data_IF_196905214242
#
_entry.id   IF_196905214242
#
_cell.length_a   1.000
_cell.length_b   1.000
_cell.length_c   1.000
_cell.angle_alpha   90.00
_cell.angle_beta   90.00
_cell.angle_gamma   90.00
#
_symmetry.space_group_name_H-M   'P 1'
#
loop_
_entity.id
_entity.type
_entity.pdbx_description
1 polymer ?
#
# COMPACT_ATOMS: atom_id res chain seq x y z
N UNK A 1 28.87 23.21 2.53
CA UNK A 1 27.64 23.27 3.38
C UNK A 1 27.06 22.13 2.93
N UNK A 2 26.76 21.38 3.72
CA UNK A 2 25.83 20.09 4.13
C UNK A 2 24.64 21.00 3.68
N UNK A 3 23.79 20.76 3.13
CA UNK A 3 22.95 21.04 3.31
C UNK A 3 22.07 19.86 4.41
N UNK A 4 21.66 20.17 5.26
CA UNK A 4 20.81 19.38 6.32
C UNK A 4 19.90 18.07 5.50
N UNK A 5 19.99 17.22 5.21
CA UNK A 5 18.86 16.67 4.67
C UNK A 5 17.48 16.47 6.15
N UNK A 6 17.14 17.48 5.74
CA UNK A 6 15.64 17.47 6.61
C UNK A 6 14.72 15.59 7.15
N UNK A 7 15.21 15.06 7.74
CA UNK A 7 14.60 14.17 7.81
C UNK A 7 12.86 13.69 8.10
N UNK A 8 12.53 12.77 7.92
CA UNK A 8 10.94 12.88 7.30
C UNK A 8 10.38 11.93 8.26
N UNK A 9 10.03 12.78 9.02
CA UNK A 9 8.72 12.21 10.07
C UNK A 9 7.67 12.53 9.28
N UNK A 10 7.04 11.64 10.16
CA UNK A 10 5.10 11.52 9.57
C UNK A 10 4.32 13.07 9.70
N UNK A 11 4.26 14.01 11.26
CA UNK A 11 4.01 14.82 11.11
C UNK A 11 4.63 15.82 10.18
N UNK A 12 5.93 15.84 9.43
CA UNK A 12 6.42 16.61 8.42
C UNK A 12 5.69 16.28 7.14
N UNK A 13 5.47 15.23 6.74
CA UNK A 13 4.30 14.65 5.55
C UNK A 13 3.55 15.20 5.76
N UNK A 14 2.59 15.09 6.94
CA UNK A 14 1.52 15.43 7.04
C UNK A 14 1.20 16.60 7.40
N UNK A 15 2.41 17.76 7.62
CA UNK A 15 2.36 19.34 7.57
C UNK A 15 2.20 19.81 5.98
N UNK A 16 3.39 18.94 5.26
CA UNK A 16 2.77 18.97 3.64
C UNK A 16 2.10 18.88 2.85
N UNK A 17 0.97 17.53 3.21
CA UNK A 17 -0.53 17.62 2.98
C UNK A 17 -0.85 18.27 2.93
N UNK A 18 -1.42 18.90 4.38
CA UNK A 18 -2.16 20.51 4.56
C UNK A 18 -2.00 21.16 4.05
N UNK A 19 -0.60 21.63 4.11
CA UNK A 19 -0.68 23.03 3.33
C UNK A 19 -0.51 22.81 1.66
N UNK A 20 -1.28 21.54 1.07
CA UNK A 20 -1.26 21.42 -0.22
C UNK A 20 -0.36 21.45 -0.97
N UNK A 21 0.95 21.64 -0.29
CA UNK A 21 2.72 21.89 -1.19
C UNK A 21 3.15 21.04 -2.03
N UNK A 22 2.70 19.44 -1.79
CA UNK A 22 3.51 18.34 -1.82
C UNK A 22 3.62 17.49 -3.50
N UNK A 23 4.54 17.80 -3.38
CA UNK A 23 5.50 16.43 -4.76
C UNK A 23 5.96 15.64 -4.14
N UNK A 24 5.82 15.05 -2.45
CA UNK A 24 6.59 14.62 -1.34
C UNK A 24 6.16 12.82 -2.44
N UNK A 25 7.25 11.75 -2.79
CA UNK A 25 7.86 10.96 -2.99
C UNK A 25 7.94 9.66 -2.19
N UNK A 26 7.92 8.61 -1.91
CA UNK A 26 8.32 7.67 -0.65
C UNK A 26 9.33 6.67 -1.47
N UNK A 27 9.72 6.78 -3.13
CA UNK A 27 10.75 6.69 -3.10
C UNK A 27 12.10 6.78 -3.22
N UNK A 28 12.30 7.89 -2.93
CA UNK A 28 13.86 8.56 -2.55
C UNK A 28 13.93 7.92 -1.08
N UNK A 29 12.92 7.66 -0.28
CA UNK A 29 12.79 7.65 1.10
C UNK A 29 14.11 6.52 2.00
N UNK A 30 14.53 6.74 2.58
CA UNK A 30 14.93 5.88 3.50
C UNK A 30 14.45 5.12 4.21
N UNK A 31 14.26 3.56 4.92
CA UNK A 31 13.43 2.93 5.33
C UNK A 31 12.58 3.24 6.76
N UNK A 32 13.86 3.81 7.55
CA UNK A 32 13.19 4.47 8.59
C UNK A 32 11.92 5.75 8.01
N UNK A 33 11.94 6.57 7.12
CA UNK A 33 11.18 7.28 6.28
C UNK A 33 10.52 7.14 5.80
N UNK A 34 10.08 5.95 5.16
CA UNK A 34 9.16 4.67 4.50
C UNK A 34 8.55 4.40 5.74
N UNK A 35 8.75 3.87 6.75
CA UNK A 35 7.94 3.82 7.97
C UNK A 35 7.22 4.65 8.36
N UNK A 36 7.58 5.84 8.62
CA UNK A 36 7.14 7.37 9.19
C UNK A 36 5.85 7.87 7.66
N UNK A 37 6.19 7.73 6.43
CA UNK A 37 5.23 7.71 5.29
C UNK A 37 3.87 7.23 5.29
N UNK A 38 4.15 5.88 6.26
CA UNK A 38 3.28 4.79 6.36
C UNK A 38 2.13 5.11 7.28
N UNK A 39 3.04 5.85 8.50
CA UNK A 39 2.18 6.36 9.80
C UNK A 39 1.36 7.70 9.44
N UNK A 40 2.08 8.86 8.32
CA UNK A 40 1.20 9.72 7.64
C UNK A 40 0.10 9.36 6.94
N UNK A 41 0.42 8.20 6.15
CA UNK A 41 -1.23 7.35 4.91
C UNK A 41 -1.91 7.24 6.52
N UNK A 42 -1.65 6.25 7.36
CA UNK A 42 -2.87 5.74 8.21
C UNK A 42 -3.43 7.08 8.67
N UNK A 43 -2.78 7.64 9.38
CA UNK A 43 -3.18 9.17 9.98
C UNK A 43 -3.76 9.97 9.13
N UNK A 44 -3.77 10.15 7.76
CA UNK A 44 -4.38 11.44 6.90
C UNK A 44 -5.65 10.22 6.22
N UNK A 45 -5.49 9.09 6.13
CA UNK A 45 -6.81 8.28 6.23
C UNK A 45 -7.76 7.55 6.56
N UNK A 46 -7.08 6.90 7.76
CA UNK A 46 -7.61 6.24 8.71
C UNK A 46 -7.27 4.74 7.82
N UNK A 47 -8.12 3.98 8.40
CA UNK A 47 -8.14 2.73 7.75
C UNK A 47 -8.78 2.37 6.55
N UNK A 48 -8.72 1.88 5.63
CA UNK A 48 -9.77 1.49 4.21
C UNK A 48 -10.80 0.96 4.75
N UNK A 49 -12.14 2.15 4.50
CA UNK A 49 -13.37 2.19 4.67
C UNK A 49 -14.23 1.52 3.44
N UNK A 50 -13.33 1.88 2.35
CA UNK A 50 -13.93 1.78 1.09
C UNK A 50 -14.05 0.61 0.28
N UNK A 51 -15.17 0.27 -0.40
CA UNK A 51 -15.96 -0.98 -1.11
C UNK A 51 -14.28 -1.31 -2.66
N UNK A 52 -14.18 -2.37 -2.46
CA UNK A 52 -12.95 -2.40 -3.35
C UNK A 52 -13.85 -2.43 -4.86
N UNK A 53 -13.65 -1.53 -5.35
CA UNK A 53 -14.35 -1.41 -6.58
C UNK A 53 -14.18 -2.22 -7.66
N UNK A 54 -14.87 -2.13 -9.25
CA UNK A 54 -14.34 -3.56 -10.41
C UNK A 54 -13.12 -3.16 -10.80
N UNK A 55 -12.19 -2.79 -10.33
CA UNK A 55 -10.79 -2.25 -11.41
C UNK A 55 -10.05 -2.90 -11.62
N UNK A 56 -8.95 -2.65 -12.55
CA UNK A 56 -7.50 -3.41 -12.39
C UNK A 56 -6.45 -2.31 -11.94
N UNK A 57 -6.47 -3.11 -10.58
CA UNK A 57 -5.08 -2.95 -9.98
C UNK A 57 -3.80 -3.00 -10.33
N UNK A 58 -3.21 -2.56 -10.46
CA UNK A 58 -1.66 -2.59 -10.91
C UNK A 58 -0.75 -2.31 -9.91
N UNK A 59 0.19 -3.34 -9.43
CA UNK A 59 1.28 -3.37 -8.50
C UNK A 59 2.40 -3.62 -9.00
N UNK A 60 3.18 -2.36 -9.31
CA UNK A 60 4.23 -2.07 -10.37
C UNK A 60 6.04 -2.36 -9.52
N UNK A 61 6.34 -3.32 -9.03
CA UNK A 61 7.53 -3.56 -8.28
C UNK A 61 9.21 -3.07 -8.80
N UNK A 62 8.92 -2.53 -10.30
CA UNK A 62 9.84 -1.68 -10.76
C UNK A 62 10.83 -1.15 -9.49
N UNK A 63 10.04 -0.09 -8.45
CA UNK A 63 10.61 0.69 -7.69
C UNK A 63 10.96 -0.18 -6.62
N UNK A 64 10.87 -1.24 -6.24
CA UNK A 64 10.33 -1.87 -4.93
C UNK A 64 11.73 -2.12 -4.92
N UNK A 65 12.48 -1.29 -3.84
CA UNK A 65 13.89 -1.87 -3.27
C UNK A 65 14.18 -2.58 -1.56
N UNK A 66 12.52 -2.70 -1.19
CA UNK A 66 12.22 -2.88 0.30
C UNK A 66 11.07 -3.50 0.97
N UNK A 67 11.02 -3.76 1.91
CA UNK A 67 10.18 -4.66 2.78
C UNK A 67 8.48 -2.88 2.61
N UNK A 68 9.26 -2.73 3.33
CA UNK A 68 8.62 -0.99 3.77
C UNK A 68 8.08 -0.21 2.12
N UNK A 69 9.33 0.12 1.32
CA UNK A 69 9.03 0.32 -0.03
C UNK A 69 7.67 -0.58 -0.80
N UNK A 70 7.09 -2.04 -0.53
CA UNK A 70 6.23 -2.69 -1.27
C UNK A 70 5.21 -2.05 -0.11
N UNK A 71 4.89 -2.09 1.28
CA UNK A 71 3.73 -1.23 1.57
C UNK A 71 3.39 -0.32 1.27
N UNK A 72 4.14 0.69 1.23
CA UNK A 72 3.85 2.46 -0.01
C UNK A 72 3.43 1.87 -1.27
N UNK A 73 3.91 0.78 -1.62
CA UNK A 73 3.47 1.23 -3.23
C UNK A 73 1.73 0.26 -3.28
N UNK A 74 2.33 -1.02 -2.40
CA UNK A 74 0.50 -1.49 -2.13
C UNK A 74 -0.20 -0.36 -1.57
N UNK A 75 -0.56 0.01 -0.61
CA UNK A 75 -1.42 1.39 -0.24
C UNK A 75 -1.96 2.40 -1.70
N UNK A 76 -0.78 3.08 -1.97
CA UNK A 76 -0.46 3.80 -3.43
C UNK A 76 -1.64 3.21 -4.63
N UNK A 77 -1.12 2.04 -4.64
CA UNK A 77 -1.79 1.04 -5.81
C UNK A 77 -3.25 0.71 -6.03
N UNK A 78 -3.96 0.42 -4.33
CA UNK A 78 -5.17 0.26 -4.36
C UNK A 78 -5.53 2.03 -3.74
N UNK A 79 -5.66 2.76 -3.47
CA UNK A 79 -6.25 3.68 -2.54
C UNK A 79 -5.96 5.18 -3.40
N UNK A 80 -4.85 5.05 -4.27
CA UNK A 80 -4.25 5.95 -4.55
C UNK A 80 -2.82 6.97 -3.85
N UNK A 81 -3.03 8.37 -4.02
CA UNK A 81 -1.99 9.00 -3.28
C UNK A 81 -1.92 9.00 -1.75
N UNK A 82 -1.04 8.74 -0.66
CA UNK A 82 -1.85 8.56 0.45
C UNK A 82 -2.69 7.49 0.64
N UNK A 83 -2.77 6.71 0.57
CA UNK A 83 -3.43 5.46 0.15
C UNK A 83 -2.56 4.53 1.75
N UNK A 84 -3.40 4.00 2.18
CA UNK A 84 -2.50 2.85 3.51
C UNK A 84 -3.34 1.65 3.06
N UNK A 85 -2.66 0.44 3.05
CA UNK A 85 -3.03 -1.02 3.07
C UNK A 85 -2.22 -1.87 3.91
N UNK A 86 -1.89 -1.25 5.48
CA UNK A 86 -0.74 -1.75 6.29
C UNK A 86 0.47 -1.97 5.90
N UNK A 87 1.79 -1.96 7.01
CA UNK A 87 3.20 -1.63 7.06
C UNK A 87 3.46 -3.14 6.93
N UNK A 88 2.91 -4.44 7.14
CA UNK A 88 3.08 -5.97 7.21
C UNK A 88 2.13 -6.38 6.53
N UNK A 89 2.20 -8.00 6.35
CA UNK A 89 0.95 -8.87 6.17
C UNK A 89 -0.01 -9.04 7.41
N UNK A 90 -0.34 -8.48 8.45
CA UNK A 90 -1.15 -8.68 9.60
C UNK A 90 -1.55 -7.24 9.69
N UNK A 91 -1.22 -6.41 9.10
CA UNK A 91 -1.65 -5.07 8.84
C UNK A 91 -2.44 -4.81 7.92
N UNK A 92 -1.89 -5.31 6.74
CA UNK A 92 -2.66 -5.85 5.18
C UNK A 92 -3.82 -6.42 5.66
N UNK A 93 -3.45 -7.49 6.42
CA UNK A 93 -5.15 -8.40 6.86
C UNK A 93 -6.02 -7.59 7.30
N UNK A 94 -5.35 -7.18 8.92
CA UNK A 94 -6.61 -5.94 9.83
C UNK A 94 -6.99 -5.17 8.43
N UNK A 95 -6.29 -3.90 7.68
CA UNK A 95 -7.53 -3.49 6.73
C UNK A 95 -7.49 -4.01 5.56
N UNK A 96 -7.84 -5.34 5.49
CA UNK A 96 -8.28 -6.26 4.56
C UNK A 96 -9.71 -6.93 4.87
N UNK A 97 -9.48 -6.85 6.42
CA UNK A 97 -10.93 -7.58 6.91
C UNK A 97 -11.63 -6.15 7.05
N UNK A 98 -11.37 -5.41 7.67
CA UNK A 98 -12.48 -4.14 7.82
C UNK A 98 -13.40 -3.97 6.65
N UNK A 99 -12.11 -3.65 5.14
CA UNK A 99 -13.29 -3.43 4.37
C UNK A 99 -14.15 -4.46 3.93
N UNK A 100 -13.78 -6.09 4.60
CA UNK A 100 -14.66 -7.41 4.26
C UNK A 100 -15.72 -6.96 5.57
N UNK A 101 -16.13 -6.31 6.50
CA UNK A 101 -16.93 -6.29 7.59
C UNK A 101 -18.06 -4.95 7.17
N UNK A 102 -17.61 -4.20 6.20
CA UNK A 102 -18.54 -3.54 6.35
C UNK A 102 -19.32 -3.46 4.89
N UNK A 103 -18.91 -4.73 4.26
CA UNK A 103 -20.03 -5.30 2.97
C UNK A 103 -20.39 -6.74 3.62
N UNK A 104 -21.08 -6.56 4.29
CA UNK A 104 -21.67 -7.20 5.24
C UNK A 104 -22.99 -8.05 4.24
N UNK A 105 -23.48 -7.69 3.55
CA UNK A 105 -24.32 -8.11 2.20
C UNK A 105 -23.67 -8.23 0.71
N UNK A 106 -22.61 -7.93 0.86
CA UNK A 106 -22.30 -8.26 -1.24
C UNK A 106 -21.00 -8.58 -0.63
N UNK A 107 -20.63 -9.29 -2.61
CA UNK A 107 -19.01 -9.15 -2.61
C UNK A 107 -18.07 -8.80 -1.92
N UNK A 108 -16.80 -9.03 -1.28
CA UNK A 108 -16.04 -8.41 -0.73
C UNK A 108 -15.42 -7.31 -2.16
N UNK A 109 -15.19 -8.31 -3.12
CA UNK A 109 -14.70 -7.84 -4.26
C UNK A 109 -16.09 -7.84 -5.20
N UNK A 110 -16.41 -6.67 -5.72
CA UNK A 110 -17.01 -6.22 -7.27
C UNK A 110 -16.32 -7.30 -8.33
N UNK A 111 -18.03 -8.52 -8.55
CA UNK A 111 -17.38 -9.45 -9.90
C UNK A 111 -16.68 -8.85 -10.80
N UNK A 112 -14.98 -9.27 -10.83
CA UNK A 112 -14.10 -9.45 -11.89
C UNK A 112 -12.88 -8.33 -11.52
N UNK A 113 -12.39 -8.01 -10.31
CA UNK A 113 -11.48 -7.48 -10.20
C UNK A 113 -10.74 -7.79 -10.30
N UNK A 114 -9.14 -7.26 -10.94
CA UNK A 114 -8.10 -7.95 -10.98
C UNK A 114 -6.72 -6.88 -10.34
N UNK A 115 -5.99 -7.73 -9.78
CA UNK A 115 -4.71 -7.35 -9.59
C UNK A 115 -3.58 -8.04 -10.17
N UNK A 116 -3.19 -6.97 -11.14
CA UNK A 116 -1.96 -7.36 -11.70
C UNK A 116 -0.03 -6.61 -11.48
N UNK A 117 0.19 -8.00 -10.80
CA UNK A 117 1.73 -8.03 -10.02
C UNK A 117 2.87 -7.78 -10.80
N UNK A 118 3.49 -6.16 -11.63
CA UNK A 118 4.50 -6.76 -12.32
C UNK A 118 5.87 -6.65 -11.59
N UNK A 119 7.09 -7.29 -12.18
CA UNK A 119 8.39 -7.08 -11.28
C UNK A 119 7.88 -7.70 -10.33
N UNK A 120 7.57 -9.21 -10.23
CA UNK A 120 6.73 -9.73 -9.27
C UNK A 120 8.55 -10.82 -8.98
N UNK A 121 9.08 -10.61 -9.28
CA UNK A 121 10.55 -11.30 -8.80
C UNK A 121 11.32 -10.03 -7.60
N UNK A 122 11.25 -8.96 -8.22
CA UNK A 122 11.43 -7.54 -7.39
C UNK A 122 10.90 -7.89 -6.01
N UNK A 123 10.03 -7.89 -5.94
CA UNK A 123 8.17 -8.19 -5.05
C UNK A 123 8.53 -9.48 -3.80
N UNK A 124 8.82 -10.12 -4.84
CA UNK A 124 9.63 -11.67 -3.78
C UNK A 124 10.64 -12.20 -3.12
N UNK A 125 11.95 -10.86 -3.79
CA UNK A 125 13.23 -10.39 -2.53
C UNK A 125 12.93 -10.17 -1.68
N UNK A 126 12.01 -9.00 -1.80
CA UNK A 126 11.94 -8.00 -0.35
C UNK A 126 11.07 -8.34 0.43
N UNK A 127 9.80 -9.28 0.06
CA UNK A 127 8.59 -9.71 1.15
C UNK A 127 9.01 -11.29 1.42
N UNK A 128 9.69 -12.41 0.53
CA UNK A 128 9.74 -13.51 0.68
C UNK A 128 8.22 -14.38 1.07
N UNK A 129 8.15 -15.17 1.65
CA UNK A 129 6.89 -15.70 2.47
C UNK A 129 5.31 -14.74 2.55
N UNK A 130 5.65 -13.45 2.91
CA UNK A 130 4.61 -12.37 3.05
C UNK A 130 3.48 -12.30 1.81
N UNK A 131 5.08 -12.32 0.60
CA UNK A 131 3.87 -12.26 -0.82
C UNK A 131 3.24 -13.21 -0.67
N UNK A 132 3.74 -14.35 -0.57
CA UNK A 132 2.58 -15.57 -0.63
C UNK A 132 1.29 -15.37 -0.21
N UNK A 133 1.50 -14.59 1.50
CA UNK A 133 0.05 -14.35 2.19
C UNK A 133 -0.75 -13.56 1.43
N UNK A 134 -0.20 -12.60 1.25
CA UNK A 134 -1.16 -11.53 0.48
C UNK A 134 -2.11 -11.93 -0.38
N UNK A 135 -1.27 -13.07 -1.88
CA UNK A 135 -1.99 -13.27 -2.95
C UNK A 135 -3.08 -14.45 -2.33
N UNK A 136 -2.50 -15.43 -1.54
CA UNK A 136 -3.82 -16.07 -0.81
C UNK A 136 -5.09 -15.28 0.20
N UNK A 137 -4.68 -14.23 0.50
CA UNK A 137 -5.95 -13.47 0.89
C UNK A 137 -6.33 -12.99 -0.19
N UNK A 138 -5.68 -12.36 -1.33
CA UNK A 138 -6.81 -11.42 -2.45
C UNK A 138 -7.23 -12.75 -3.15
N UNK A 139 -6.41 -13.60 -3.77
CA UNK A 139 -7.57 -14.87 -4.18
C UNK A 139 -8.89 -15.47 -3.33
N UNK A 140 -8.79 -15.21 -1.96
CA UNK A 140 -9.68 -15.84 -1.15
C UNK A 140 -11.11 -14.86 -1.24
N UNK A 141 -10.49 -13.40 -1.39
CA UNK A 141 -11.61 -12.58 -1.38
C UNK A 141 -12.27 -12.69 -2.98
N UNK A 142 -11.57 -13.17 -3.77
CA UNK A 142 -12.13 -13.18 -5.58
C UNK A 142 -11.81 -12.43 -6.24
N UNK A 143 -10.40 -12.05 -5.83
CA UNK A 143 -9.29 -11.29 -6.74
C UNK A 143 -8.87 -11.87 -8.26
N UNK A 144 -9.26 -11.89 -9.53
CA UNK A 144 -8.07 -12.59 -10.58
C UNK A 144 -7.14 -12.11 -10.55
N UNK A 145 -6.05 -12.47 -9.89
CA UNK A 145 -4.61 -12.05 -9.99
C UNK A 145 -3.64 -12.50 -10.99
N UNK A 146 -3.15 -11.88 -11.58
CA UNK A 146 -2.06 -11.88 -12.37
C UNK A 146 -0.46 -11.85 -12.29
N UNK A 147 0.49 -12.31 -12.62
CA UNK A 147 1.69 -11.94 -11.99
C UNK A 147 2.74 -12.24 -13.61
N UNK A 148 3.28 -11.20 -13.38
CA UNK A 148 4.33 -11.20 -14.73
C UNK A 148 6.04 -10.34 -14.00
#
# INVERSE_FOLDING_TARGET
>A
MNFDHQEMTSEYILEQWRLRKSSLDWRPLSENEKNEWLDACLAWRGLPDQQIKAFNYIVDGSQVNSRLGFYCLLGESFFGYRGYFGRDSHGFNDCFSEIALFEKTKSLVEEGAKVTFKNSKQIREVLDSEFESILQALQRAGFKIKIE
#
